data_IF_686364353957
#
_entry.id   IF_686364353957
#
_cell.length_a   1.000
_cell.length_b   1.000
_cell.length_c   1.000
_cell.angle_alpha   90.00
_cell.angle_beta   90.00
_cell.angle_gamma   90.00
#
_symmetry.space_group_name_H-M   'P 1'
#
loop_
_entity.id
_entity.type
_entity.pdbx_description
1 polymer ?
#
# COMPACT_ATOMS: atom_id res chain seq x y z
N UNK A 1 -9.53 10.32 -11.15
CA UNK A 1 -9.30 8.81 -11.36
C UNK A 1 -8.26 7.77 -11.09
N UNK A 2 -7.91 7.47 -10.15
CA UNK A 2 -7.27 6.65 -9.49
C UNK A 2 -7.87 5.49 -10.98
N UNK A 3 -5.88 5.26 -11.18
CA UNK A 3 -6.11 3.81 -12.46
C UNK A 3 -5.57 2.98 -11.38
N UNK A 4 -6.33 1.56 -10.97
CA UNK A 4 -5.94 0.75 -10.25
C UNK A 4 -6.05 -0.46 -10.70
N UNK A 5 -5.81 -0.12 -12.37
CA UNK A 5 -4.80 -1.45 -12.47
C UNK A 5 -3.42 -1.75 -11.98
N UNK A 6 -2.83 -2.82 -12.32
CA UNK A 6 -1.41 -3.28 -12.09
C UNK A 6 -0.65 -1.85 -12.62
N UNK A 7 -0.49 -1.73 -14.29
CA UNK A 7 0.46 -0.54 -14.58
C UNK A 7 -0.03 0.74 -14.09
N UNK A 8 -1.69 0.92 -14.13
CA UNK A 8 -1.64 2.29 -13.37
C UNK A 8 -0.99 2.58 -12.24
N UNK A 9 -1.18 2.07 -11.05
CA UNK A 9 -0.11 1.62 -10.23
C UNK A 9 0.95 1.72 -9.69
N UNK A 10 2.17 0.74 -10.88
CA UNK A 10 3.02 1.16 -11.11
C UNK A 10 3.66 2.86 -11.56
N UNK A 11 2.54 3.01 -12.71
CA UNK A 11 2.92 4.34 -13.33
C UNK A 11 2.59 5.46 -12.17
N UNK A 12 2.05 5.29 -11.24
CA UNK A 12 1.15 5.87 -10.08
C UNK A 12 3.12 6.52 -8.84
N UNK A 13 3.06 5.53 -8.74
CA UNK A 13 4.35 5.36 -7.87
C UNK A 13 5.42 5.72 -8.70
N UNK A 14 5.57 5.16 -9.47
CA UNK A 14 7.03 6.07 -10.41
C UNK A 14 7.47 7.35 -10.53
N UNK A 15 5.85 8.07 -10.51
CA UNK A 15 5.90 9.26 -10.66
C UNK A 15 5.99 10.03 -9.28
N UNK A 16 5.87 9.27 -8.07
CA UNK A 16 5.48 9.94 -6.81
C UNK A 16 7.06 10.77 -6.28
N UNK A 17 6.85 11.43 -5.31
CA UNK A 17 7.49 12.36 -4.43
C UNK A 17 8.74 11.51 -4.58
N UNK A 18 8.69 10.98 -3.50
CA UNK A 18 9.48 9.56 -2.96
C UNK A 18 10.00 8.75 -4.12
N UNK A 19 11.14 8.33 -4.36
CA UNK A 19 11.82 7.73 -6.10
C UNK A 19 11.63 6.06 -5.15
N UNK A 20 12.41 6.17 -3.85
CA UNK A 20 11.84 4.60 -3.01
C UNK A 20 11.07 3.60 -3.08
N UNK A 21 9.80 4.80 -2.94
CA UNK A 21 8.56 3.80 -2.90
C UNK A 21 8.45 3.12 -3.51
N UNK A 22 8.48 3.83 -4.84
CA UNK A 22 8.35 3.23 -6.36
C UNK A 22 9.47 1.82 -6.50
N UNK A 23 10.67 2.02 -5.80
CA UNK A 23 11.54 0.77 -5.80
C UNK A 23 11.23 -0.57 -4.90
N UNK A 24 10.74 0.03 -3.65
CA UNK A 24 10.38 -0.84 -2.50
C UNK A 24 9.28 -1.70 -3.48
N UNK A 25 8.46 -1.04 -3.77
CA UNK A 25 7.17 -1.84 -4.67
C UNK A 25 7.37 -2.60 -5.45
N UNK A 26 8.58 -2.26 -6.41
CA UNK A 26 9.18 -3.21 -7.33
C UNK A 26 9.31 -4.64 -6.68
N UNK A 27 10.10 -4.37 -5.49
CA UNK A 27 11.13 -5.74 -5.07
C UNK A 27 9.64 -6.50 -4.02
N UNK A 28 9.21 -5.76 -3.60
CA UNK A 28 8.10 -6.75 -2.53
C UNK A 28 7.05 -7.23 -3.97
N UNK A 29 6.75 -6.69 -5.19
CA UNK A 29 5.91 -7.44 -5.57
C UNK A 29 6.87 -8.65 -6.74
N UNK A 30 8.15 -8.78 -6.73
CA UNK A 30 8.79 -9.56 -7.28
C UNK A 30 8.78 -10.84 -6.91
N UNK A 31 8.56 -10.83 -5.19
CA UNK A 31 8.32 -12.27 -4.69
C UNK A 31 6.60 -12.43 -4.61
N UNK A 32 5.77 -11.78 -4.82
CA UNK A 32 4.30 -11.92 -4.46
C UNK A 32 3.65 -12.93 -5.73
N UNK A 33 4.32 -13.63 -6.20
CA UNK A 33 3.68 -14.82 -7.29
C UNK A 33 2.31 -15.17 -6.71
N UNK A 34 1.63 -14.70 -5.20
CA UNK A 34 0.63 -15.34 -5.17
C UNK A 34 -0.60 -14.67 -4.55
N UNK A 35 -0.42 -13.50 -5.29
CA UNK A 35 -1.74 -12.66 -5.76
C UNK A 35 -2.66 -12.77 -6.72
N UNK A 36 -3.60 -12.63 -6.88
CA UNK A 36 -4.69 -12.86 -7.39
C UNK A 36 -4.71 -11.93 -9.20
N UNK A 37 -3.77 -11.12 -8.78
CA UNK A 37 -3.28 -10.14 -10.33
C UNK A 37 -3.44 -10.34 -11.47
N UNK A 38 -3.66 -10.31 -12.47
CA UNK A 38 -4.28 -11.13 -13.79
C UNK A 38 -5.34 -11.93 -14.21
N UNK A 39 -6.44 -12.42 -13.03
CA UNK A 39 -7.60 -13.15 -12.98
C UNK A 39 -8.07 -11.88 -14.23
N UNK A 40 -8.97 -12.46 -15.12
CA UNK A 40 -10.01 -11.47 -15.93
C UNK A 40 -11.02 -11.24 -14.88
N UNK A 41 -12.00 -11.66 -14.43
CA UNK A 41 -12.77 -11.25 -13.26
C UNK A 41 -12.70 -10.58 -12.25
N UNK A 42 -11.47 -11.08 -11.69
CA UNK A 42 -11.01 -9.64 -10.93
C UNK A 42 -10.42 -8.03 -11.47
N UNK A 43 -9.70 -8.50 -12.56
CA UNK A 43 -9.21 -7.05 -13.49
C UNK A 43 -10.29 -6.22 -14.05
N UNK A 44 -12.00 -7.12 -14.28
CA UNK A 44 -12.40 -6.25 -14.83
C UNK A 44 -13.61 -5.53 -13.41
N UNK A 45 -13.49 -6.41 -12.46
CA UNK A 45 -13.98 -5.39 -10.90
C UNK A 45 -13.49 -4.50 -10.25
N UNK A 46 -11.73 -4.72 -10.44
CA UNK A 46 -10.65 -3.63 -9.94
C UNK A 46 -11.35 -2.81 -10.97
N UNK A 47 -11.19 -2.14 -12.16
CA UNK A 47 -11.67 -1.41 -13.09
C UNK A 47 -13.14 -0.72 -12.98
N UNK A 48 -13.73 -1.38 -12.73
CA UNK A 48 -15.41 -1.29 -12.02
C UNK A 48 -15.03 -0.67 -10.00
N UNK A 49 -14.60 -1.03 -9.38
CA UNK A 49 -14.39 -0.32 -8.27
C UNK A 49 -13.69 1.40 -8.50
N UNK A 50 -12.74 1.15 -9.39
CA UNK A 50 -11.82 2.54 -9.57
C UNK A 50 -12.08 3.69 -10.07
N UNK A 51 -13.70 3.16 -11.06
CA UNK A 51 -14.90 4.40 -11.41
C UNK A 51 -15.57 4.32 -10.33
N UNK A 52 -16.07 3.86 -9.22
CA UNK A 52 -16.85 4.16 -8.18
C UNK A 52 -16.15 4.89 -7.40
N UNK A 53 -14.81 4.62 -7.28
CA UNK A 53 -13.93 5.39 -6.38
C UNK A 53 -13.96 7.00 -6.78
N UNK A 54 -14.43 7.30 -8.06
CA UNK A 54 -14.37 8.66 -8.52
C UNK A 54 -15.43 9.43 -7.35
N UNK A 55 -16.73 8.74 -7.39
CA UNK A 55 -17.09 9.60 -6.36
C UNK A 55 -17.45 9.10 -5.19
N UNK A 56 -16.42 8.70 -4.52
CA UNK A 56 -16.73 8.20 -2.90
C UNK A 56 -16.21 9.25 -2.07
N UNK A 57 -16.25 10.26 -2.54
CA UNK A 57 -16.40 11.71 -1.40
C UNK A 57 -17.71 11.79 -1.30
N UNK A 58 -18.74 11.07 -1.78
CA UNK A 58 -20.02 11.60 -1.63
C UNK A 58 -20.86 10.34 -0.32
N UNK A 59 -20.19 9.39 -0.47
CA UNK A 59 -20.04 8.36 0.46
C UNK A 59 -19.39 8.20 2.05
N UNK A 60 -20.37 8.37 3.25
CA UNK A 60 -20.09 8.17 4.57
C UNK A 60 -19.16 6.86 4.26
N UNK A 61 -17.94 6.94 4.44
CA UNK A 61 -16.90 5.29 4.66
C UNK A 61 -17.55 4.83 5.90
N UNK A 62 -17.24 5.77 7.06
CA UNK A 62 -17.34 4.92 8.47
C UNK A 62 -18.66 4.61 8.70
N UNK A 63 -20.00 5.67 7.97
CA UNK A 63 -21.29 4.12 7.20
C UNK A 63 -21.18 2.77 6.77
N UNK A 64 -20.61 3.39 5.77
CA UNK A 64 -20.09 1.63 4.86
C UNK A 64 -19.89 0.65 5.38
N UNK A 65 -19.05 0.46 6.54
CA UNK A 65 -18.73 -0.46 7.25
C UNK A 65 -18.55 -1.69 6.55
N UNK A 66 -17.69 -1.50 5.76
CA UNK A 66 -16.66 -2.74 5.09
C UNK A 66 -15.36 -2.74 4.78
N UNK A 67 -14.74 -2.12 5.82
CA UNK A 67 -13.52 -2.32 5.83
C UNK A 67 -12.92 -3.72 6.21
N UNK A 68 -13.19 -4.79 6.51
CA UNK A 68 -12.62 -6.19 5.83
C UNK A 68 -13.00 -6.66 5.00
N UNK A 69 -13.57 -5.89 3.90
CA UNK A 69 -13.73 -6.36 2.28
C UNK A 69 -12.48 -5.59 1.28
N UNK A 70 -11.98 -3.84 1.85
CA UNK A 70 -10.90 -3.54 1.57
C UNK A 70 -9.57 -4.39 2.27
N UNK A 71 -9.71 -5.04 3.35
CA UNK A 71 -8.27 -5.90 3.90
C UNK A 71 -8.04 -6.84 3.00
N UNK A 72 -9.28 -7.59 2.82
CA UNK A 72 -9.69 -9.05 2.02
C UNK A 72 -8.81 -8.34 0.62
N UNK A 73 -9.49 -7.17 0.11
CA UNK A 73 -8.78 -6.71 -1.54
C UNK A 73 -7.22 -6.75 -1.71
N UNK A 74 -6.96 -6.21 0.06
CA UNK A 74 -5.56 -5.41 0.14
C UNK A 74 -4.80 -6.96 -0.20
N UNK A 75 -5.16 -7.96 0.87
CA UNK A 75 -4.39 -9.15 0.91
C UNK A 75 -4.00 -9.61 -0.54
N UNK A 76 -5.47 -9.43 -1.62
CA UNK A 76 -4.89 -10.11 -2.62
C UNK A 76 -4.87 -9.73 -3.89
N UNK A 77 -4.21 -8.50 -3.96
CA UNK A 77 -3.92 -7.44 -4.69
C UNK A 77 -2.09 -7.58 -4.83
N UNK A 78 -1.33 -7.29 -5.69
CA UNK A 78 -0.10 -6.61 -5.20
C UNK A 78 0.05 -5.40 -4.78
N UNK A 79 1.27 -5.38 -3.93
CA UNK A 79 1.38 -4.25 -2.50
C UNK A 79 1.45 -2.70 -3.87
N UNK A 80 1.49 -2.32 -4.78
CA UNK A 80 1.67 -1.59 -5.60
C UNK A 80 0.10 -0.56 -5.58
N UNK A 81 -1.21 -1.98 -6.14
CA UNK A 81 -2.62 -1.60 -5.54
C UNK A 81 -3.06 -1.68 -4.85
N UNK A 82 -2.47 -1.95 -3.50
CA UNK A 82 -3.22 -1.44 -2.29
C UNK A 82 -2.70 -0.88 -1.79
N UNK A 83 -1.86 -0.12 -1.65
CA UNK A 83 -1.08 1.24 -1.46
C UNK A 83 -1.52 2.43 -1.93
N UNK A 84 -2.06 1.98 -3.03
CA UNK A 84 -2.35 3.17 -4.38
C UNK A 84 -4.26 3.33 -4.18
N UNK A 85 -4.93 2.28 -3.94
CA UNK A 85 -5.99 1.92 -2.97
C UNK A 85 -6.10 2.86 -1.95
N UNK A 86 -5.22 2.67 -0.81
CA UNK A 86 -5.66 3.39 0.71
C UNK A 86 -5.10 5.02 0.20
N UNK A 87 -4.25 5.46 -0.86
CA UNK A 87 -4.19 6.43 -1.21
C UNK A 87 -5.19 7.05 -1.81
N UNK A 88 -6.05 6.24 -2.74
CA UNK A 88 -7.12 6.41 -3.47
C UNK A 88 -8.70 6.88 -2.03
N UNK A 89 -8.49 6.29 -1.41
CA UNK A 89 -9.30 6.55 0.11
C UNK A 89 -9.10 7.33 0.91
N UNK A 90 -7.92 7.78 1.04
CA UNK A 90 -7.08 8.70 2.07
C UNK A 90 -7.39 10.11 1.47
N UNK A 91 -7.13 10.07 0.02
CA UNK A 91 -6.88 11.46 -0.84
C UNK A 91 -8.37 11.98 -0.60
N UNK A 92 -9.58 10.68 -0.66
CA UNK A 92 -11.13 11.13 -0.85
C UNK A 92 -11.22 11.59 0.59
N UNK A 93 -11.23 11.17 1.85
CA UNK A 93 -11.54 11.13 2.95
C UNK A 93 -10.48 10.65 3.98
N UNK A 94 -9.58 12.02 4.01
CA UNK A 94 -8.26 11.99 5.18
C UNK A 94 -8.47 11.12 6.06
N UNK A 95 -7.37 10.39 6.33
CA UNK A 95 -7.45 9.38 7.84
C UNK A 95 -8.34 8.21 7.57
N UNK A 96 -8.76 7.82 6.37
CA UNK A 96 -9.10 6.50 5.92
C UNK A 96 -7.98 5.17 6.02
N UNK A 97 -7.33 5.69 4.83
CA UNK A 97 -6.34 4.41 5.28
C UNK A 97 -5.76 4.29 6.75
N UNK A 98 -5.43 4.98 7.64
CA UNK A 98 -5.07 5.11 9.30
C UNK A 98 -6.06 4.66 10.04
N UNK A 99 -7.49 4.89 9.53
CA UNK A 99 -8.64 3.83 10.36
C UNK A 99 -8.44 2.57 9.65
N UNK A 100 -8.39 1.98 8.38
CA UNK A 100 -8.79 0.68 7.98
C UNK A 100 -7.69 -0.20 8.41
N UNK A 101 -6.19 0.73 9.01
CA UNK A 101 -5.03 -0.23 9.70
C UNK A 101 -5.49 -0.59 10.92
N UNK A 102 -6.05 0.51 11.95
CA UNK A 102 -6.96 0.39 12.86
C UNK A 102 -7.62 -0.55 13.32
N UNK A 103 -8.68 -0.65 12.13
CA UNK A 103 -9.66 -2.06 12.20
C UNK A 103 -9.09 -2.79 11.83
N UNK A 104 -7.94 -3.14 11.28
CA UNK A 104 -7.61 -4.49 11.16
C UNK A 104 -6.59 -4.74 12.33
N UNK A 105 -5.70 -3.85 13.23
CA UNK A 105 -5.40 -3.76 14.62
C UNK A 105 -6.31 -4.57 15.66
N UNK A 106 -7.56 -4.22 15.48
CA UNK A 106 -8.46 -4.22 16.73
C UNK A 106 -9.07 -5.66 15.91
N UNK A 107 -9.03 -5.99 14.75
CA UNK A 107 -9.83 -7.25 14.21
C UNK A 107 -8.77 -8.90 14.52
N UNK A 108 -7.84 -8.58 14.25
CA UNK A 108 -6.49 -9.37 14.18
C UNK A 108 -6.21 -10.05 15.60
N UNK A 109 -6.44 -11.40 15.54
CA UNK A 109 -6.21 -11.76 16.70
C UNK A 109 -4.56 -12.90 16.50
N UNK A 110 -3.67 -12.72 15.28
CA UNK A 110 -2.60 -13.05 15.12
C UNK A 110 -2.05 -12.68 13.95
N UNK A 111 -1.04 -12.78 13.68
CA UNK A 111 -0.50 -12.40 12.10
C UNK A 111 -0.25 -13.51 11.09
N UNK A 112 -1.08 -14.23 11.49
CA UNK A 112 -1.65 -15.52 9.93
C UNK A 112 -2.86 -15.32 10.07
N UNK A 113 -3.83 -14.80 10.75
CA UNK A 113 -4.77 -14.04 10.35
C UNK A 113 -5.25 -13.25 8.80
N UNK A 114 -6.65 -13.11 8.43
CA UNK A 114 -6.52 -11.98 7.06
C UNK A 114 -6.00 -10.49 7.75
N UNK A 115 -6.80 -10.22 8.55
CA UNK A 115 -6.37 -8.79 9.03
C UNK A 115 -4.97 -8.43 9.66
N UNK A 116 -3.70 -9.63 9.95
CA UNK A 116 -2.63 -9.74 10.68
C UNK A 116 -1.89 -9.87 9.29
N UNK A 117 -2.19 -10.70 8.15
CA UNK A 117 -1.48 -10.60 6.93
C UNK A 117 -1.23 -8.93 6.19
N UNK A 118 -2.58 -8.25 6.41
CA UNK A 118 -2.73 -6.91 6.14
C UNK A 118 -1.72 -6.69 6.44
N UNK A 119 -1.81 -6.20 8.00
CA UNK A 119 -1.14 -5.18 9.08
C UNK A 119 0.47 -5.53 8.34
N UNK A 120 0.94 -6.98 8.37
CA UNK A 120 2.35 -7.86 7.66
C UNK A 120 2.48 -7.05 6.84
N UNK A 121 2.31 -6.99 5.61
CA UNK A 121 2.22 -6.57 4.16
C UNK A 121 2.84 -5.15 4.58
N UNK A 122 1.69 -4.42 5.49
CA UNK A 122 1.99 -2.69 5.44
C UNK A 122 3.60 -2.73 6.15
N UNK A 123 3.50 -3.19 7.10
CA UNK A 123 4.34 -3.06 8.22
C UNK A 123 6.22 -3.51 7.42
N UNK A 124 5.87 -4.29 6.30
CA UNK A 124 6.95 -5.11 5.91
C UNK A 124 7.55 -4.16 4.61
N UNK A 125 6.94 -3.56 4.03
CA UNK A 125 6.77 -2.10 3.10
C UNK A 125 7.40 -1.06 4.12
N UNK A 126 6.87 -0.45 5.31
CA UNK A 126 7.56 0.35 5.29
C UNK A 126 8.96 0.26 6.53
N UNK A 127 9.06 -0.77 6.88
CA UNK A 127 10.41 -1.63 7.10
C UNK A 127 10.97 -1.15 5.89
N UNK A 128 11.23 -1.67 4.81
CA UNK A 128 12.23 -1.59 4.11
C UNK A 128 12.28 -0.09 3.41
N UNK A 129 11.06 0.55 3.53
CA UNK A 129 11.30 2.07 2.91
C UNK A 129 12.23 2.71 4.03
N UNK A 130 11.87 2.44 5.20
CA UNK A 130 12.55 3.51 6.42
C UNK A 130 14.25 2.85 6.50
N UNK A 131 14.69 1.02 6.38
CA UNK A 131 15.83 0.84 7.09
C UNK A 131 16.40 1.71 5.10
N UNK A 132 16.16 0.97 4.63
CA UNK A 132 16.84 1.62 2.81
C UNK A 132 17.30 3.16 2.96
N UNK A 133 16.45 4.09 3.45
CA UNK A 133 16.54 5.52 3.77
C UNK A 133 17.67 5.67 4.96
N UNK A 134 17.53 4.85 6.40
CA UNK A 134 18.33 5.08 7.00
C UNK A 134 19.28 4.98 7.22
N UNK A 135 19.57 3.83 6.78
CA UNK A 135 21.11 2.80 6.24
C UNK A 135 21.29 2.93 4.83
N UNK A 136 21.17 4.04 4.28
CA UNK A 136 22.05 4.24 2.91
C UNK A 136 22.98 4.72 3.03
N UNK A 137 24.06 4.59 1.62
CA UNK A 137 25.18 4.43 1.81
C UNK A 137 25.78 6.25 2.03
N UNK A 138 24.98 6.79 1.54
CA UNK A 138 24.90 8.31 1.71
C UNK A 138 24.70 8.74 3.37
N UNK A 139 24.06 7.78 4.16
CA UNK A 139 23.96 8.72 5.51
C UNK A 139 25.31 7.58 6.44
N UNK A 140 25.31 6.60 5.94
CA UNK A 140 26.79 5.84 6.51
C UNK A 140 27.81 6.52 6.02
N UNK A 141 28.11 6.99 5.54
CA UNK A 141 29.58 8.07 4.54
C UNK A 141 29.50 9.17 5.56
N UNK A 142 28.33 9.78 5.51
CA UNK A 142 27.93 11.25 6.04
C UNK A 142 28.42 11.34 7.69
N UNK A 143 27.90 9.98 8.28
CA UNK A 143 28.11 9.91 9.70
C UNK A 143 29.79 9.35 9.79
N UNK A 144 30.40 8.31 9.34
CA UNK A 144 31.65 8.23 9.20
C UNK A 144 32.66 9.38 8.94
N UNK A 145 32.20 10.53 7.75
CA UNK A 145 33.24 11.57 8.03
C UNK A 145 33.12 12.52 9.20
N UNK A 146 32.37 12.69 9.77
CA UNK A 146 31.92 13.48 11.25
C UNK A 146 32.61 12.99 12.29
N UNK A 147 32.49 11.20 12.30
CA UNK A 147 33.54 10.79 13.28
C UNK A 147 34.49 10.80 13.17
N UNK A 148 35.36 10.72 11.75
CA UNK A 148 36.79 10.59 11.43
C UNK A 148 37.31 11.84 11.65
N UNK A 149 36.86 12.89 11.56
CA UNK A 149 37.24 14.31 11.52
C UNK A 149 37.74 14.72 10.28
N UNK A 150 37.77 14.24 8.92
CA UNK A 150 37.88 15.31 7.63
C UNK A 150 36.68 15.38 7.38
#
# INVERSE_FOLDING_TARGET
MPDLTHKGSHLYWKHYQDPLIYRVLCFMESVESWTKDGDDALEASILELGKELNDIDKVDLDKLSQQALFIRLGNHLGMSRTLHLLQALDTSHPGSAAKLLMHAEEISNGPQDEAGLFLRRNISFERLRLLARVFSQERLDFVLKALEGE
#
